data_IF_833653814268
#
_entry.id   IF_833653814268
#
_cell.length_a   1.000
_cell.length_b   1.000
_cell.length_c   1.000
_cell.angle_alpha   90.00
_cell.angle_beta   90.00
_cell.angle_gamma   90.00
#
_symmetry.space_group_name_H-M   'P 1'
#
loop_
_entity.id
_entity.type
_entity.pdbx_description
1 polymer ?
#
# COMPACT_ATOMS: atom_id res chain seq x y z
N UNK A 1 36.70 15.83 -23.66
CA UNK A 1 36.46 15.84 -22.59
C UNK A 1 35.35 16.22 -22.44
N UNK A 2 34.11 16.16 -21.81
CA UNK A 2 33.08 16.92 -21.92
C UNK A 2 32.48 17.63 -20.50
N UNK A 3 33.50 18.88 -20.12
CA UNK A 3 33.76 18.99 -18.87
C UNK A 3 32.05 19.37 -17.83
N UNK A 4 32.18 18.61 -17.13
CA UNK A 4 31.12 18.44 -16.53
C UNK A 4 30.64 20.13 -15.68
N UNK A 5 29.72 21.23 -16.15
CA UNK A 5 29.50 22.13 -15.72
C UNK A 5 28.93 22.50 -14.43
N UNK A 6 28.39 21.98 -14.05
CA UNK A 6 27.95 21.93 -12.57
C UNK A 6 27.56 20.84 -11.41
N UNK A 7 27.42 20.24 -10.80
CA UNK A 7 27.13 19.19 -9.86
C UNK A 7 25.82 19.06 -9.81
N UNK A 8 25.08 18.12 -9.55
CA UNK A 8 23.59 18.30 -8.90
C UNK A 8 23.31 18.55 -7.54
N UNK A 9 22.46 19.22 -7.16
CA UNK A 9 22.10 19.93 -5.84
C UNK A 9 21.64 18.86 -4.92
N UNK A 10 21.14 17.66 -6.05
CA UNK A 10 21.00 16.45 -4.22
C UNK A 10 21.37 15.42 -4.47
N UNK A 11 22.15 14.95 -5.69
CA UNK A 11 23.10 14.13 -5.64
C UNK A 11 24.69 14.45 -5.74
N UNK A 12 24.91 15.51 -6.08
CA UNK A 12 26.78 15.76 -6.66
C UNK A 12 26.84 15.16 -7.80
N UNK A 13 25.47 14.70 -8.50
CA UNK A 13 26.39 13.85 -10.16
C UNK A 13 26.83 15.03 -10.76
N UNK A 14 27.74 14.73 -11.89
CA UNK A 14 28.15 15.76 -12.91
C UNK A 14 26.65 15.76 -13.76
N UNK A 15 26.29 17.53 -13.93
CA UNK A 15 26.03 17.81 -14.62
C UNK A 15 26.65 18.47 -16.04
N UNK A 16 26.59 17.82 -17.62
CA UNK A 16 26.77 18.61 -18.65
C UNK A 16 26.11 19.68 -19.47
N UNK A 17 24.88 19.77 -18.71
CA UNK A 17 24.50 21.33 -19.22
C UNK A 17 23.56 22.23 -18.21
N UNK A 18 24.14 23.28 -18.34
CA UNK A 18 24.49 24.73 -17.40
C UNK A 18 23.04 25.08 -16.85
N UNK A 19 21.96 24.86 -17.57
CA UNK A 19 20.66 25.48 -17.73
C UNK A 19 19.75 24.48 -16.53
N UNK A 20 20.26 23.44 -16.61
CA UNK A 20 18.95 21.87 -16.03
C UNK A 20 19.63 22.62 -14.10
N UNK A 21 18.31 22.58 -13.93
CA UNK A 21 18.17 22.60 -12.44
C UNK A 21 19.02 21.56 -11.62
N UNK A 22 18.63 20.28 -12.29
CA UNK A 22 19.17 18.31 -11.43
C UNK A 22 19.53 17.68 -12.63
N UNK A 23 19.87 16.71 -12.34
CA UNK A 23 20.69 15.59 -12.86
C UNK A 23 19.68 14.99 -13.58
N UNK A 24 18.49 14.99 -13.75
CA UNK A 24 16.97 13.75 -14.27
C UNK A 24 17.02 12.68 -13.80
N UNK A 25 17.93 12.22 -12.90
CA UNK A 25 17.59 11.00 -11.44
C UNK A 25 15.86 11.35 -11.05
N UNK A 26 15.30 10.05 -11.00
CA UNK A 26 13.79 9.88 -10.75
C UNK A 26 13.62 10.58 -9.06
N UNK A 27 14.61 10.23 -8.26
CA UNK A 27 14.61 11.24 -7.13
C UNK A 27 15.20 12.41 -6.66
N UNK A 28 15.93 12.80 -7.67
CA UNK A 28 16.21 14.06 -7.49
C UNK A 28 14.92 15.12 -8.26
N UNK A 29 14.74 14.79 -9.31
CA UNK A 29 13.63 14.69 -9.83
C UNK A 29 12.23 15.54 -8.74
N UNK A 30 12.18 14.20 -7.79
CA UNK A 30 11.01 14.12 -7.14
C UNK A 30 11.41 15.39 -5.56
N UNK A 31 12.93 15.37 -5.34
CA UNK A 31 13.02 16.29 -4.39
C UNK A 31 12.71 17.96 -4.65
N UNK A 32 13.50 18.47 -6.19
CA UNK A 32 13.24 19.41 -6.87
C UNK A 32 11.40 20.14 -7.11
N UNK A 33 10.79 18.95 -7.02
CA UNK A 33 9.57 19.22 -7.67
C UNK A 33 9.06 19.51 -6.17
N UNK A 34 9.41 18.27 -5.09
CA UNK A 34 9.14 19.00 -3.86
C UNK A 34 9.85 20.22 -3.07
N UNK A 35 10.61 20.61 -3.21
CA UNK A 35 11.06 22.30 -2.44
C UNK A 35 10.48 23.33 -3.64
N UNK A 36 10.29 23.03 -4.67
CA UNK A 36 9.44 23.98 -5.47
C UNK A 36 7.83 24.19 -5.06
N UNK A 37 7.29 23.07 -4.61
CA UNK A 37 6.08 23.43 -4.17
C UNK A 37 5.53 23.77 -2.37
N UNK A 38 7.25 23.14 -1.67
CA UNK A 38 7.43 23.97 -0.53
C UNK A 38 7.23 25.47 -0.60
N UNK A 39 7.97 25.81 -1.16
CA UNK A 39 8.31 27.41 -1.66
C UNK A 39 7.03 27.92 -1.93
N UNK A 40 6.27 27.51 -3.02
CA UNK A 40 5.18 27.80 -3.64
C UNK A 40 4.36 28.05 -3.15
N UNK A 41 4.12 27.16 -2.19
CA UNK A 41 3.23 27.06 -1.21
C UNK A 41 3.06 28.15 0.00
N UNK A 42 4.37 28.31 0.60
CA UNK A 42 4.80 29.13 1.75
C UNK A 42 4.14 30.65 0.85
N UNK A 43 4.46 30.91 0.04
CA UNK A 43 4.19 32.20 -0.92
C UNK A 43 2.70 32.50 -1.32
N UNK A 44 2.27 31.31 -1.47
CA UNK A 44 0.52 31.30 -1.84
C UNK A 44 0.38 31.73 -0.29
N UNK A 45 0.37 30.82 0.91
CA UNK A 45 -0.24 31.59 2.04
C UNK A 45 0.39 32.72 2.55
N UNK A 46 1.56 33.25 2.50
CA UNK A 46 1.78 34.68 2.31
C UNK A 46 0.36 35.55 2.06
N UNK A 47 0.32 35.27 0.61
CA UNK A 47 -0.58 36.18 -0.31
C UNK A 47 -1.67 35.75 0.10
N UNK A 48 -2.49 34.70 0.43
CA UNK A 48 -3.78 34.71 0.70
C UNK A 48 -4.04 34.31 1.47
N UNK A 49 -3.41 33.49 2.89
CA UNK A 49 -3.38 33.81 3.84
C UNK A 49 -3.74 32.12 4.51
N UNK A 50 -4.05 30.79 3.78
CA UNK A 50 -4.36 29.79 3.51
C UNK A 50 -3.23 29.08 2.63
N UNK A 51 -3.08 27.77 3.02
CA UNK A 51 -2.30 26.87 2.08
C UNK A 51 -3.10 26.43 0.72
N UNK A 52 -2.26 26.12 0.06
CA UNK A 52 -2.90 26.06 -1.70
C UNK A 52 -3.54 24.33 -1.63
N UNK A 53 -4.77 23.96 -2.10
CA UNK A 53 -5.19 22.46 -2.06
C UNK A 53 -5.53 22.30 -3.32
N UNK A 54 -5.00 21.46 -4.41
CA UNK A 54 -5.34 21.13 -5.60
C UNK A 54 -6.63 20.48 -5.48
N UNK A 55 -7.25 19.92 -4.36
CA UNK A 55 -8.52 19.55 -4.32
C UNK A 55 -9.57 20.72 -3.69
N UNK A 56 -9.88 21.98 -4.16
CA UNK A 56 -11.16 22.38 -3.98
C UNK A 56 -11.96 21.75 -4.53
N UNK A 57 -12.78 20.44 -4.27
CA UNK A 57 -13.97 20.82 -4.72
C UNK A 57 -14.64 21.83 -4.46
N UNK A 58 -15.37 22.57 -5.48
CA UNK A 58 -16.07 24.00 -5.53
C UNK A 58 -16.90 23.81 -4.64
N UNK A 59 -17.79 24.95 -4.38
CA UNK A 59 -18.91 25.09 -2.97
C UNK A 59 -19.84 23.93 -3.40
N UNK A 60 -20.22 24.04 -4.70
CA UNK A 60 -21.77 23.17 -5.17
C UNK A 60 -21.19 21.70 -4.90
N UNK A 61 -19.83 21.46 -5.26
CA UNK A 61 -19.89 19.67 -4.94
C UNK A 61 -19.55 19.50 -3.41
N UNK A 62 -19.07 20.33 -2.60
CA UNK A 62 -18.95 20.77 -1.40
C UNK A 62 -20.33 20.16 -0.19
N UNK A 63 -21.17 21.05 -1.20
CA UNK A 63 -22.66 20.83 -0.93
C UNK A 63 -23.57 19.97 -1.47
N UNK A 64 -23.04 18.73 -2.59
CA UNK A 64 -23.56 17.87 -3.17
C UNK A 64 -22.94 16.71 -2.41
N UNK A 65 -22.04 17.07 -1.92
CA UNK A 65 -21.09 15.47 -1.10
C UNK A 65 -21.91 16.07 0.33
N UNK A 66 -22.08 16.92 0.57
CA UNK A 66 -22.98 17.05 2.11
C UNK A 66 -24.41 16.46 2.02
N UNK A 67 -24.73 17.08 1.31
CA UNK A 67 -26.52 15.98 0.77
C UNK A 67 -26.40 14.95 0.74
N UNK A 68 -25.77 14.29 -0.43
CA UNK A 68 -24.86 12.72 -0.30
C UNK A 68 -25.08 11.97 0.90
N UNK A 69 -24.02 12.61 1.62
CA UNK A 69 -24.13 12.04 3.22
C UNK A 69 -25.11 12.27 4.10
N UNK A 70 -25.99 13.49 4.08
CA UNK A 70 -27.29 12.97 4.72
C UNK A 70 -28.02 12.75 4.47
N UNK A 71 -28.47 12.51 2.96
CA UNK A 71 -29.52 11.59 2.36
C UNK A 71 -29.05 9.97 2.30
N UNK A 72 -27.53 9.85 2.40
CA UNK A 72 -27.10 8.50 2.18
C UNK A 72 -27.61 7.83 4.03
N UNK A 73 -27.74 8.87 5.07
CA UNK A 73 -27.50 8.63 6.29
C UNK A 73 -25.95 8.21 6.86
N UNK A 74 -25.87 8.05 8.01
CA UNK A 74 -25.17 7.14 8.12
C UNK A 74 -25.06 5.47 7.85
N UNK A 75 -24.16 5.07 7.45
CA UNK A 75 -24.65 3.49 6.74
C UNK A 75 -24.90 2.49 8.21
N UNK A 76 -24.22 2.71 9.59
CA UNK A 76 -24.67 2.63 10.25
C UNK A 76 -25.45 1.99 11.34
N UNK A 77 -26.57 3.23 11.19
CA UNK A 77 -27.76 3.96 11.42
C UNK A 77 -28.70 3.58 10.40
N UNK A 78 -28.54 2.88 8.79
CA UNK A 78 -29.34 2.85 8.16
C UNK A 78 -29.44 1.13 8.35
N UNK A 79 -28.00 0.71 8.77
CA UNK A 79 -28.14 -0.98 8.31
C UNK A 79 -27.65 -1.25 10.22
N UNK A 80 -28.10 -1.20 10.87
CA UNK A 80 -27.61 -1.31 12.39
C UNK A 80 -27.00 -2.99 12.21
N UNK A 81 -27.50 -3.98 12.00
CA UNK A 81 -27.79 -5.34 11.93
C UNK A 81 -26.21 -5.30 11.69
N UNK A 82 -25.73 -4.58 10.29
CA UNK A 82 -24.51 -4.91 9.28
C UNK A 82 -23.85 -4.20 9.56
N UNK A 83 -23.80 -3.33 10.80
CA UNK A 83 -22.47 -2.72 11.14
C UNK A 83 -22.43 -3.04 12.48
N UNK A 84 -23.09 -4.07 13.31
CA UNK A 84 -23.17 -5.04 14.51
C UNK A 84 -22.29 -6.06 13.74
N UNK A 85 -22.57 -6.83 12.46
CA UNK A 85 -21.59 -7.47 12.24
C UNK A 85 -20.23 -7.02 11.90
N UNK A 86 -20.28 -5.71 11.15
CA UNK A 86 -18.81 -5.38 11.10
C UNK A 86 -18.24 -5.13 12.41
N UNK A 87 -18.28 -4.83 13.12
CA UNK A 87 -18.05 -4.51 14.29
C UNK A 87 -17.37 -5.86 15.33
N UNK A 88 -18.13 -6.98 15.07
CA UNK A 88 -18.13 -8.23 15.80
C UNK A 88 -16.72 -8.73 15.04
N UNK A 89 -16.66 -8.69 13.34
CA UNK A 89 -15.67 -8.96 12.26
C UNK A 89 -14.12 -8.47 12.79
N UNK A 90 -14.64 -7.50 13.12
CA UNK A 90 -13.08 -6.28 13.55
C UNK A 90 -12.59 -6.68 15.07
N UNK A 91 -13.75 -6.74 15.91
CA UNK A 91 -13.37 -7.54 17.43
C UNK A 91 -12.31 -9.19 17.18
N UNK A 92 -13.27 -9.92 16.59
CA UNK A 92 -12.41 -10.99 16.73
C UNK A 92 -10.93 -11.12 15.41
N UNK A 93 -10.98 -10.31 14.86
CA UNK A 93 -9.68 -9.57 14.01
C UNK A 93 -8.39 -9.55 14.71
N UNK A 94 -8.60 -8.63 15.76
CA UNK A 94 -7.82 -7.76 17.11
C UNK A 94 -7.82 -8.46 17.82
N UNK A 95 -8.55 -9.41 18.32
CA UNK A 95 -8.64 -10.43 19.17
C UNK A 95 -7.63 -11.09 18.90
N UNK A 96 -7.79 -12.29 17.36
CA UNK A 96 -6.84 -13.13 17.08
C UNK A 96 -5.86 -12.21 16.86
N UNK A 97 -5.38 -11.31 16.63
CA UNK A 97 -4.38 -10.39 16.25
C UNK A 97 -3.55 -10.58 17.61
N UNK A 98 -4.04 -10.08 18.96
CA UNK A 98 -3.87 -10.61 20.29
C UNK A 98 -3.15 -11.41 21.07
N UNK A 99 -4.26 -13.01 20.49
CA UNK A 99 -3.88 -13.69 20.97
C UNK A 99 -2.82 -14.59 20.03
N UNK A 100 -3.11 -14.45 19.13
CA UNK A 100 -2.02 -15.30 18.39
C UNK A 100 -0.48 -14.96 18.22
N UNK A 101 0.62 -16.32 18.08
CA UNK A 101 1.82 -16.35 18.16
C UNK A 101 2.28 -15.31 17.46
N UNK A 102 3.46 -14.49 17.68
CA UNK A 102 3.74 -13.49 16.63
C UNK A 102 4.01 -14.34 15.47
N UNK A 103 3.77 -13.75 14.34
CA UNK A 103 4.35 -14.44 12.62
C UNK A 103 4.88 -13.33 12.82
N UNK A 104 6.42 -13.31 12.27
CA UNK A 104 7.58 -12.96 11.94
C UNK A 104 7.40 -13.11 10.55
N UNK A 105 7.11 -12.34 9.45
CA UNK A 105 6.85 -12.50 7.75
C UNK A 105 8.38 -13.00 7.50
N UNK A 106 9.53 -13.20 7.69
CA UNK A 106 10.70 -13.45 7.26
C UNK A 106 11.01 -14.57 8.03
N UNK A 107 10.30 -14.97 9.07
CA UNK A 107 10.28 -16.36 9.17
C UNK A 107 9.76 -17.55 9.01
N UNK A 108 8.50 -16.73 8.20
CA UNK A 108 7.65 -17.48 7.18
C UNK A 108 8.26 -17.92 6.03
N UNK A 109 8.64 -16.36 5.50
CA UNK A 109 9.31 -16.30 4.03
C UNK A 109 10.93 -17.42 4.25
N UNK A 110 11.58 -18.04 5.54
CA UNK A 110 12.99 -18.35 5.45
C UNK A 110 12.27 -20.28 5.68
N UNK A 111 11.08 -20.00 6.58
CA UNK A 111 10.75 -22.08 7.17
C UNK A 111 10.24 -22.13 5.71
N UNK A 112 9.35 -21.65 4.61
CA UNK A 112 9.07 -22.04 3.85
C UNK A 112 10.26 -22.23 2.35
N UNK A 113 11.60 -21.89 2.41
CA UNK A 113 12.22 -21.93 2.00
C UNK A 113 12.21 -21.15 0.70
N UNK A 114 11.70 -20.11 1.08
CA UNK A 114 11.49 -18.67 -0.03
C UNK A 114 10.43 -18.89 -1.04
N UNK A 115 9.67 -20.39 -1.54
CA UNK A 115 8.55 -21.54 -2.26
C UNK A 115 6.94 -20.41 -1.93
N UNK A 116 6.74 -20.41 -2.71
CA UNK A 116 5.35 -19.61 -2.68
C UNK A 116 4.24 -20.98 -2.99
N UNK A 117 3.75 -21.27 -1.37
CA UNK A 117 2.96 -22.21 -1.15
C UNK A 117 1.97 -22.25 -1.64
N UNK A 118 1.53 -21.67 -2.82
CA UNK A 118 -0.24 -21.58 -3.58
C UNK A 118 0.26 -22.13 -4.84
N UNK A 119 1.69 -21.32 -5.56
CA UNK A 119 2.12 -21.64 -7.09
C UNK A 119 3.27 -23.20 -6.94
N UNK A 120 4.10 -23.13 -6.10
CA UNK A 120 5.19 -23.93 -5.90
C UNK A 120 5.93 -23.09 -6.13
N UNK A 121 5.83 -21.81 -7.23
CA UNK A 121 7.68 -21.18 -7.78
C UNK A 121 7.98 -20.94 -6.61
N UNK A 122 9.16 -20.27 -7.17
CA UNK A 122 10.26 -19.45 -5.96
C UNK A 122 9.76 -17.85 -5.73
N UNK A 123 10.17 -16.98 -4.63
CA UNK A 123 10.09 -15.97 -4.16
C UNK A 123 10.99 -15.29 -4.22
N UNK A 124 11.34 -14.59 -4.96
CA UNK A 124 12.88 -13.60 -5.03
C UNK A 124 12.83 -12.40 -3.83
N UNK A 125 13.07 -12.98 -2.68
CA UNK A 125 13.48 -11.94 -1.45
C UNK A 125 13.60 -10.40 -1.96
N UNK A 126 14.71 -9.91 -3.11
CA UNK A 126 14.91 -8.54 -3.73
C UNK A 126 13.50 -7.62 -4.34
N UNK A 127 12.32 -8.70 -4.77
CA UNK A 127 11.44 -7.71 -5.31
C UNK A 127 10.90 -7.58 -4.08
N UNK A 128 10.27 -6.10 -3.91
CA UNK A 128 9.94 -5.60 -3.32
C UNK A 128 8.37 -5.18 -3.77
N UNK A 129 7.51 -4.69 -2.23
CA UNK A 129 6.04 -4.85 -2.89
C UNK A 129 5.98 -3.15 -3.19
N UNK A 130 4.91 -3.30 -3.84
CA UNK A 130 3.61 -4.08 -4.01
C UNK A 130 3.85 -4.76 -5.65
N UNK A 131 4.90 -5.24 -5.77
CA UNK A 131 5.11 -6.02 -7.09
C UNK A 131 4.51 -7.32 -6.66
N UNK A 132 3.75 -7.91 -8.13
CA UNK A 132 2.87 -8.92 -7.97
C UNK A 132 3.39 -10.19 -7.62
N UNK A 133 4.99 -10.16 -7.63
CA UNK A 133 5.45 -11.48 -7.50
C UNK A 133 6.55 -11.07 -6.36
N UNK A 134 6.16 -9.98 -5.41
CA UNK A 134 6.81 -9.74 -4.12
C UNK A 134 6.27 -10.90 -2.88
N UNK A 135 7.24 -11.03 -2.19
CA UNK A 135 6.70 -11.93 -1.02
C UNK A 135 5.27 -11.37 -0.23
N UNK A 136 4.70 -12.21 0.09
CA UNK A 136 3.13 -12.21 1.08
C UNK A 136 3.21 -12.94 2.01
N UNK A 137 2.72 -12.85 3.08
CA UNK A 137 2.58 -14.04 3.97
C UNK A 137 0.52 -14.26 3.88
N UNK A 138 0.09 -15.76 3.34
CA UNK A 138 -1.38 -16.33 3.32
C UNK A 138 -1.60 -16.61 4.40
N UNK A 139 -2.30 -16.84 4.61
CA UNK A 139 -3.44 -17.39 5.63
C UNK A 139 -4.05 -18.85 5.34
N UNK A 140 -3.77 -19.86 5.18
CA UNK A 140 -4.09 -21.23 4.89
C UNK A 140 -5.68 -21.38 4.91
N UNK A 141 -6.04 -21.01 6.18
CA UNK A 141 -7.57 -20.85 6.24
C UNK A 141 -7.60 -19.67 6.52
N UNK A 142 -8.01 -18.68 5.55
CA UNK A 142 -8.68 -17.50 6.16
C UNK A 142 -9.15 -16.84 7.35
N UNK A 143 -8.74 -15.87 8.04
CA UNK A 143 -9.11 -15.11 8.89
C UNK A 143 -10.85 -15.20 8.71
N UNK A 144 -11.23 -14.75 7.17
CA UNK A 144 -12.48 -14.70 7.67
C UNK A 144 -13.34 -16.07 7.65
N UNK A 145 -13.18 -16.94 7.72
CA UNK A 145 -13.55 -18.41 7.56
C UNK A 145 -12.51 -18.46 9.09
N UNK A 146 -12.89 -18.12 9.93
CA UNK A 146 -11.93 -18.24 11.71
C UNK A 146 -10.94 -19.11 12.01
N UNK A 147 -9.82 -18.92 10.67
CA UNK A 147 -8.33 -19.03 10.82
C UNK A 147 -7.69 -18.46 11.68
N UNK A 148 -7.03 -19.28 12.26
CA UNK A 148 -6.14 -18.55 13.21
C UNK A 148 -4.75 -17.58 12.42
N UNK A 149 -4.13 -16.38 13.09
CA UNK A 149 -3.54 -15.59 13.33
C UNK A 149 -2.14 -16.21 13.76
N UNK A 150 -1.30 -17.64 12.97
CA UNK A 150 -0.54 -18.30 14.23
C UNK A 150 0.57 -18.69 13.15
N UNK A 151 1.85 -19.20 13.38
CA UNK A 151 2.84 -19.90 12.56
C UNK A 151 2.05 -21.15 11.45
N UNK A 152 1.37 -21.81 12.20
CA UNK A 152 0.75 -22.95 11.87
C UNK A 152 -0.52 -22.62 10.96
N UNK A 153 -0.78 -21.55 10.68
CA UNK A 153 -2.14 -21.37 9.88
C UNK A 153 -1.44 -20.50 8.40
N UNK A 154 -0.05 -19.86 8.59
CA UNK A 154 0.38 -18.80 7.57
C UNK A 154 1.45 -19.78 6.61
N UNK A 155 1.62 -19.08 5.64
CA UNK A 155 2.50 -19.86 4.50
C UNK A 155 2.76 -18.80 3.46
N UNK A 156 4.33 -18.56 3.24
CA UNK A 156 4.86 -17.75 2.14
C UNK A 156 4.01 -17.95 0.63
N UNK A 157 3.69 -16.62 0.37
CA UNK A 157 2.82 -16.65 -1.33
C UNK A 157 3.43 -15.68 -2.07
N UNK A 158 3.39 -15.27 -3.34
CA UNK A 158 3.73 -14.17 -4.25
C UNK A 158 2.12 -13.21 -3.81
N UNK A 159 2.29 -12.52 -3.93
CA UNK A 159 1.50 -11.27 -3.62
C UNK A 159 0.34 -11.26 -4.89
N UNK A 160 0.24 -11.20 -5.83
CA UNK A 160 -0.58 -12.01 -6.89
C UNK A 160 -0.97 -13.09 -6.39
N UNK A 161 -0.47 -14.58 -5.76
CA UNK A 161 -0.79 -15.65 -5.52
C UNK A 161 -2.41 -15.42 -4.17
N UNK A 162 -1.82 -14.62 -3.61
CA UNK A 162 -2.41 -14.63 -2.16
C UNK A 162 -3.70 -13.71 -2.54
N UNK A 163 -3.28 -12.78 -3.60
CA UNK A 163 -4.37 -11.52 -3.91
C UNK A 163 -5.47 -12.79 -5.09
N UNK A 164 -5.07 -13.90 -5.56
CA UNK A 164 -6.21 -14.48 -6.27
C UNK A 164 -6.72 -15.37 -5.27
N UNK A 165 -5.82 -16.55 -4.58
CA UNK A 165 -6.60 -17.22 -3.32
C UNK A 165 -8.06 -16.58 -2.98
N UNK A 166 -7.74 -15.15 -2.12
CA UNK A 166 -8.67 -14.44 -1.39
C UNK A 166 -9.08 -15.39 0.03
N UNK A 167 -9.85 -15.27 0.07
CA UNK A 167 -10.90 -16.14 0.86
C UNK A 167 -11.38 -17.54 1.04
N UNK A 168 -10.67 -18.12 -0.19
CA UNK A 168 -10.74 -19.63 -0.40
C UNK A 168 -9.77 -20.39 0.25
N UNK A 169 -10.01 -21.87 0.81
CA UNK A 169 -9.20 -22.62 1.37
C UNK A 169 -9.00 -23.19 -0.50
N UNK A 170 -7.07 -23.61 0.12
CA UNK A 170 -6.67 -24.37 -1.00
C UNK A 170 -6.97 -25.68 -1.77
N UNK A 171 -7.61 -26.07 -1.04
CA UNK A 171 -8.19 -28.24 -1.09
C UNK A 171 -9.50 -27.44 -2.42
N UNK A 172 -10.30 -26.40 -2.49
CA UNK A 172 -11.09 -26.13 -3.07
C UNK A 172 -10.27 -25.68 -4.70
N UNK A 173 -9.25 -25.36 -4.51
CA UNK A 173 -8.65 -24.25 -6.25
C UNK A 173 -7.66 -25.91 -6.68
N UNK A 174 -7.63 -25.86 -8.07
CA UNK A 174 -6.73 -26.29 -8.93
C UNK A 174 -5.34 -25.65 -8.89
N UNK A 175 -4.14 -26.28 -8.56
CA UNK A 175 -2.89 -25.37 -8.67
C UNK A 175 -2.80 -24.44 -9.62
N UNK A 176 -2.26 -23.05 -9.46
CA UNK A 176 -3.02 -22.38 -10.65
C UNK A 176 -1.29 -22.25 -11.20
N UNK A 177 -1.69 -23.08 -12.63
CA UNK A 177 -0.36 -22.78 -13.88
C UNK A 177 -0.12 -21.52 -13.71
N UNK A 178 0.93 -20.75 -13.92
CA UNK A 178 1.59 -19.74 -14.46
C UNK A 178 1.65 -19.86 -15.90
N UNK A 179 1.63 -19.14 -16.63
CA UNK A 179 1.65 -19.25 -18.47
C UNK A 179 3.28 -19.60 -18.37
#
# INVERSE_FOLDING_TARGET
MTQATRACPYCNDPMTNSRRKQCGKPDCKRAFNAERMRKWQREYQAEHGQWYTSHKHGEAQRAYHRQKREEQGHWRKLYPAAAAAYDARRRMRVEQASQGEPVVPAEVHARDGWTCRLCGGPIDPEVAWPDPMSASVDHIVPLALGGAHAMANVQSAHLSCNSRKRDKIIDQVKPIKLP
#
